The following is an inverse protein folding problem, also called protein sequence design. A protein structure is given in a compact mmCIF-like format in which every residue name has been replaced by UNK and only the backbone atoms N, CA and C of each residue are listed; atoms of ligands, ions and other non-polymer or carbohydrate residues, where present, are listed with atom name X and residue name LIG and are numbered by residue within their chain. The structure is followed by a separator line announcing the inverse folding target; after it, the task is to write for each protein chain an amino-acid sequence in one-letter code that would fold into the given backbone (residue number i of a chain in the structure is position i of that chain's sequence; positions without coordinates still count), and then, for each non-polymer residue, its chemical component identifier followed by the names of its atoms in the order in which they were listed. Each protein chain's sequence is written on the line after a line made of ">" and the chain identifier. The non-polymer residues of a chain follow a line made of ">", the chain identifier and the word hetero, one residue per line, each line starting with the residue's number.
data_IF_313289569726
#
_entry.id   IF_313289569726
#
_cell.length_a   1.000
_cell.length_b   1.000
_cell.length_c   1.000
_cell.angle_alpha   90.00
_cell.angle_beta   90.00
_cell.angle_gamma   90.00
#
_symmetry.space_group_name_H-M   'P 1'
#
loop_
_entity.id
_entity.type
_entity.pdbx_description
1 polymer ?
#
# COMPACT_ATOMS: atom_id res chain seq x y z
N UNK A 1 -15.42 8.50 -17.81
CA UNK A 1 -14.81 9.46 -17.42
C UNK A 1 -13.27 9.13 -17.24
N UNK A 2 -12.19 10.14 -17.74
CA UNK A 2 -10.87 9.85 -17.44
C UNK A 2 -10.51 11.58 -16.55
N UNK A 3 -10.06 11.12 -15.59
CA UNK A 3 -9.32 12.28 -14.59
C UNK A 3 -7.98 13.08 -15.52
N UNK A 4 -8.07 13.95 -15.41
CA UNK A 4 -6.33 14.35 -16.17
C UNK A 4 -5.35 13.87 -15.28
N UNK A 5 -4.48 12.96 -15.33
CA UNK A 5 -3.89 12.42 -14.65
C UNK A 5 -2.69 13.30 -13.75
N UNK A 6 -1.99 14.26 -14.51
CA UNK A 6 -1.22 15.41 -14.22
C UNK A 6 -1.62 16.46 -12.93
N UNK A 7 -3.39 16.65 -13.40
CA UNK A 7 -4.11 17.20 -12.42
C UNK A 7 -4.08 16.23 -11.31
N UNK A 8 -4.43 15.49 -11.45
CA UNK A 8 -4.68 14.42 -10.14
C UNK A 8 -3.32 13.91 -9.09
N UNK A 9 -2.16 14.32 -10.21
CA UNK A 9 -0.86 13.65 -9.94
C UNK A 9 -0.25 14.98 -8.69
N UNK A 10 -0.63 16.41 -9.04
CA UNK A 10 -0.87 17.46 -8.53
C UNK A 10 -1.50 17.22 -6.92
N UNK A 11 -2.75 16.99 -7.18
CA UNK A 11 -3.17 16.86 -5.99
C UNK A 11 -2.27 15.86 -5.05
N UNK A 12 -2.08 14.78 -5.59
CA UNK A 12 -1.80 13.52 -4.41
C UNK A 12 -0.70 14.07 -4.39
N UNK A 13 0.47 14.79 -4.41
CA UNK A 13 1.72 15.44 -4.14
C UNK A 13 1.33 16.02 -2.97
N UNK A 14 0.86 16.88 -3.22
CA UNK A 14 0.06 17.72 -2.05
C UNK A 14 -0.37 17.00 -0.64
N UNK A 15 -0.25 15.69 -0.92
CA UNK A 15 -0.49 14.49 0.44
C UNK A 15 0.35 13.98 0.79
N UNK A 16 2.01 14.37 0.08
CA UNK A 16 2.41 13.84 0.35
C UNK A 16 3.44 14.23 1.11
N UNK A 17 3.79 13.73 2.25
CA UNK A 17 5.32 14.72 3.47
C UNK A 17 6.49 13.98 3.22
N UNK A 18 6.89 13.73 1.86
CA UNK A 18 8.16 13.15 1.82
C UNK A 18 9.40 13.47 2.86
N UNK A 19 9.46 14.75 3.10
CA UNK A 19 10.44 15.05 3.90
C UNK A 19 10.18 14.44 5.44
N UNK A 20 8.80 14.15 6.00
CA UNK A 20 8.80 13.31 7.01
C UNK A 20 8.87 11.83 7.10
N UNK A 21 9.31 11.53 5.08
CA UNK A 21 9.20 9.78 5.77
C UNK A 21 10.58 9.12 6.16
N UNK A 22 10.26 8.52 6.96
CA UNK A 22 11.24 7.84 7.71
C UNK A 22 11.44 8.61 8.87
N UNK A 23 11.02 9.47 8.93
CA UNK A 23 12.09 10.42 10.46
C UNK A 23 11.77 9.56 11.79
N UNK A 24 10.85 8.99 11.98
CA UNK A 24 10.38 7.90 13.35
C UNK A 24 10.91 6.65 13.32
N UNK A 25 11.62 6.40 12.06
CA UNK A 25 12.28 4.80 12.46
C UNK A 25 13.00 4.91 13.59
N UNK A 26 12.67 3.89 14.54
CA UNK A 26 13.52 3.04 15.40
C UNK A 26 12.92 3.75 17.11
N UNK A 27 11.90 4.84 16.14
CA UNK A 27 11.18 5.79 17.77
C UNK A 27 10.06 4.83 18.08
N UNK A 28 9.61 4.22 19.26
CA UNK A 28 8.84 3.71 19.84
C UNK A 28 8.28 4.36 20.76
N UNK A 29 8.51 5.83 20.94
CA UNK A 29 7.71 6.40 22.39
C UNK A 29 6.28 7.07 22.45
N UNK A 30 5.27 6.41 23.51
CA UNK A 30 4.22 6.92 23.81
C UNK A 30 3.28 7.06 22.45
N UNK A 31 2.83 6.02 21.66
CA UNK A 31 1.80 5.70 21.30
C UNK A 31 0.41 6.31 22.18
N UNK A 32 -0.13 7.24 22.74
CA UNK A 32 -1.20 7.67 23.67
C UNK A 32 -1.88 8.33 22.92
N UNK A 33 -1.55 8.83 21.28
CA UNK A 33 -2.89 9.35 20.47
C UNK A 33 -2.94 9.10 19.28
N UNK A 34 -3.77 8.50 19.01
CA UNK A 34 -4.51 7.97 17.24
C UNK A 34 -3.05 8.19 16.25
N UNK A 35 -2.11 7.33 16.13
CA UNK A 35 -2.43 6.80 14.36
C UNK A 35 -3.84 6.50 14.38
N UNK A 36 -4.57 7.37 13.67
CA UNK A 36 -5.89 6.80 12.99
C UNK A 36 -5.77 5.98 12.09
N UNK A 37 -5.19 4.46 12.21
CA UNK A 37 -4.81 3.24 11.34
C UNK A 37 -5.75 2.51 11.51
N UNK A 38 -6.26 1.83 10.24
CA UNK A 38 -7.06 0.94 10.14
C UNK A 38 -6.02 -0.75 10.86
N UNK A 39 -4.96 -0.73 10.59
CA UNK A 39 -4.34 -1.56 10.85
C UNK A 39 -4.14 -1.98 12.57
N UNK A 40 -3.66 -2.86 12.52
CA UNK A 40 -3.53 -3.64 13.77
C UNK A 40 -1.77 -3.28 13.63
N UNK A 41 -1.02 -2.72 14.55
CA UNK A 41 0.35 -2.04 14.40
C UNK A 41 0.93 -2.81 15.77
N UNK A 42 2.18 -3.49 15.11
CA UNK A 42 3.31 -3.93 15.86
C UNK A 42 4.60 -3.64 15.30
N UNK A 43 5.43 -2.59 16.33
CA UNK A 43 6.92 -2.18 16.15
C UNK A 43 7.76 -3.79 16.20
N UNK A 44 8.68 -3.46 15.51
CA UNK A 44 9.87 -4.21 15.67
C UNK A 44 11.07 -3.45 15.70
N UNK A 45 11.90 -3.57 16.78
CA UNK A 45 12.95 -2.93 16.81
C UNK A 45 14.57 -3.39 16.13
N UNK A 46 14.52 -5.33 15.99
CA UNK A 46 15.49 -5.51 15.79
C UNK A 46 15.48 -5.75 14.09
N UNK A 47 16.77 -5.01 13.43
CA UNK A 47 17.08 -4.95 11.89
C UNK A 47 17.28 -6.03 11.81
N UNK A 48 17.24 -7.42 11.59
CA UNK A 48 17.17 -8.93 11.43
C UNK A 48 15.66 -9.23 11.23
N UNK A 49 14.73 -9.06 12.48
CA UNK A 49 13.36 -9.24 12.00
C UNK A 49 13.02 -8.15 11.22
N UNK A 50 13.31 -6.89 10.85
CA UNK A 50 12.83 -6.14 10.19
C UNK A 50 13.03 -7.12 8.51
N UNK A 51 14.05 -7.66 8.23
CA UNK A 51 14.60 -7.68 7.00
C UNK A 51 14.41 -9.26 6.88
N UNK A 52 13.54 -9.87 7.50
CA UNK A 52 13.36 -11.31 7.71
C UNK A 52 11.50 -10.72 7.20
N UNK A 53 11.24 -9.82 7.72
CA UNK A 53 9.81 -9.65 7.67
C UNK A 53 9.13 -9.05 6.15
N UNK A 54 10.62 -7.89 5.77
CA UNK A 54 10.06 -7.54 4.21
C UNK A 54 10.32 -8.02 2.91
N UNK A 55 11.23 -9.53 3.49
CA UNK A 55 11.38 -10.56 2.56
C UNK A 55 10.59 -11.84 2.41
N UNK A 56 8.98 -11.18 3.38
CA UNK A 56 8.22 -12.55 3.46
C UNK A 56 7.26 -12.35 2.64
N UNK A 57 7.11 -13.41 1.96
CA UNK A 57 5.79 -13.70 0.67
C UNK A 57 4.40 -13.12 1.20
N UNK A 58 4.36 -12.93 2.61
CA UNK A 58 2.93 -12.35 2.84
C UNK A 58 2.80 -11.06 2.46
N UNK A 59 3.93 -9.92 2.16
CA UNK A 59 4.19 -8.84 1.92
C UNK A 59 3.67 -8.76 0.28
N UNK A 60 4.46 -9.47 -0.39
CA UNK A 60 4.25 -9.42 -1.97
C UNK A 60 2.59 -10.17 -2.55
N UNK A 61 2.62 -10.86 -1.05
CA UNK A 61 0.97 -11.51 -1.74
C UNK A 61 -0.60 -10.04 -1.73
N UNK A 62 0.08 -9.82 -0.47
CA UNK A 62 -1.05 -8.39 -0.43
C UNK A 62 -0.61 -7.24 -1.53
N UNK A 63 0.32 -6.91 -2.14
CA UNK A 63 0.13 -6.04 -2.79
C UNK A 63 0.12 -6.54 -4.18
N UNK A 64 -0.07 -7.43 -4.59
CA UNK A 64 -0.72 -8.89 -5.86
C UNK A 64 -2.63 -8.20 -5.58
N UNK A 65 -2.80 -8.64 -3.84
CA UNK A 65 -4.36 -8.53 -3.61
C UNK A 65 -4.92 -7.29 -3.99
N UNK A 66 -4.05 -6.50 -3.40
CA UNK A 66 -4.48 -4.90 -3.27
C UNK A 66 -4.33 -4.31 -5.16
N UNK A 67 -4.01 -5.12 -5.67
CA UNK A 67 -3.58 -5.07 -7.06
C UNK A 67 -4.78 -5.19 -8.11
N UNK A 68 -4.63 -6.77 -7.57
CA UNK A 68 -6.08 -7.10 -8.26
C UNK A 68 -7.62 -7.02 -8.38
N UNK A 69 -7.42 -6.35 -6.65
CA UNK A 69 -8.66 -5.46 -6.14
C UNK A 69 -9.33 -4.30 -7.15
N UNK A 70 -7.95 -3.31 -7.29
CA UNK A 70 -8.30 -2.72 -7.91
C UNK A 70 -8.40 -2.48 -9.61
N UNK A 71 -8.03 -3.64 -10.03
CA UNK A 71 -8.26 -3.73 -11.64
C UNK A 71 -9.73 -4.16 -11.77
N UNK A 72 -10.30 -5.05 -10.78
CA UNK A 72 -11.95 -5.68 -10.49
C UNK A 72 -12.77 -4.25 -10.52
N UNK A 73 -11.98 -3.15 -9.80
CA UNK A 73 -12.79 -2.53 -9.92
C UNK A 73 -12.92 -1.45 -11.31
N UNK A 74 -12.17 -1.20 -11.61
CA UNK A 74 -11.75 -0.67 -12.73
C UNK A 74 -12.66 -1.20 -13.82
N UNK A 75 -12.43 -2.55 -13.92
CA UNK A 75 -13.79 -3.58 -15.32
C UNK A 75 -15.31 -3.53 -15.00
N UNK A 76 -15.30 -3.39 -13.61
CA UNK A 76 -16.94 -3.69 -12.66
C UNK A 76 -17.16 -1.81 -13.45
N UNK A 77 -16.67 -0.63 -13.24
CA UNK A 77 -17.07 0.29 -14.06
C UNK A 77 -16.40 1.07 -15.29
N UNK A 78 -16.11 -0.09 -16.29
CA UNK A 78 -16.51 -0.12 -17.69
C UNK A 78 -15.26 1.19 -17.46
N UNK A 79 -13.67 1.05 -16.77
CA UNK A 79 -12.62 1.85 -17.43
C UNK A 79 -11.67 0.90 -18.04
N UNK A 80 -10.96 0.98 -19.45
CA UNK A 80 -9.70 0.42 -19.87
C UNK A 80 -9.07 0.42 -18.43
N UNK A 81 -8.68 -0.92 -17.92
CA UNK A 81 -7.22 -1.11 -17.13
C UNK A 81 -5.89 -1.08 -17.63
N UNK A 82 -5.96 -0.74 -18.87
CA UNK A 82 -4.56 0.26 -19.41
C UNK A 82 -3.88 1.01 -18.62
N UNK A 83 -5.04 2.06 -18.34
CA UNK A 83 -5.27 3.36 -17.48
C UNK A 83 -3.79 3.23 -15.70
N UNK A 84 -4.08 1.76 -15.81
CA UNK A 84 -3.18 1.67 -14.50
C UNK A 84 -1.76 1.64 -14.59
N UNK A 85 -1.22 1.48 -16.06
CA UNK A 85 0.03 1.82 -16.60
C UNK A 85 0.54 2.87 -16.67
N UNK A 86 -0.14 3.43 -17.13
CA UNK A 86 -0.17 5.36 -17.39
C UNK A 86 -0.24 6.13 -15.56
N UNK A 87 -0.68 5.48 -15.00
CA UNK A 87 -0.70 5.52 -13.77
C UNK A 87 0.76 5.25 -12.71
N UNK A 88 0.53 4.38 -13.23
CA UNK A 88 2.11 3.53 -13.04
C UNK A 88 3.07 4.12 -12.93
N UNK A 89 3.49 4.71 -14.19
CA UNK A 89 4.25 5.47 -15.03
C UNK A 89 4.67 7.00 -13.44
N UNK A 90 3.63 7.76 -13.65
CA UNK A 90 3.74 8.79 -13.19
C UNK A 90 4.02 8.67 -11.41
N UNK A 91 3.11 7.61 -10.82
CA UNK A 91 3.55 7.54 -9.65
C UNK A 91 5.37 6.98 -10.11
N UNK A 92 5.73 6.30 -10.34
CA UNK A 92 7.36 5.84 -10.65
C UNK A 92 7.51 7.81 -10.90
N UNK A 93 7.10 8.32 -11.73
CA UNK A 93 8.06 9.98 -11.72
C UNK A 93 7.87 10.58 -10.53
N UNK A 94 6.92 10.59 -9.75
CA UNK A 94 6.32 11.27 -8.40
C UNK A 94 7.92 10.23 -7.28
N UNK A 95 7.51 9.28 -7.77
CA UNK A 95 8.85 8.81 -6.69
C UNK A 95 10.80 8.73 -7.20
N UNK A 96 10.94 8.99 -8.43
CA UNK A 96 12.01 8.93 -8.90
C UNK A 96 12.59 10.66 -8.64
N UNK A 97 12.18 11.73 -8.23
CA UNK A 97 12.14 12.89 -8.00
C UNK A 97 12.33 12.87 -6.74
N UNK A 98 12.01 11.76 -5.84
CA UNK A 98 12.64 11.46 -4.66
C UNK A 98 13.51 10.47 -3.84
N UNK A 99 13.69 9.95 -5.08
CA UNK A 99 14.29 8.24 -4.66
C UNK A 99 15.86 8.69 -3.99
N UNK A 100 16.66 9.36 -4.81
CA UNK A 100 17.98 10.12 -4.22
C UNK A 100 18.06 10.29 -2.41
N UNK A 101 16.90 11.06 -2.06
CA UNK A 101 16.88 11.85 -0.87
C UNK A 101 16.40 10.30 -0.50
N UNK A 102 15.49 9.95 -0.75
CA UNK A 102 14.66 8.57 0.43
C UNK A 102 16.01 7.11 0.59
N UNK A 103 16.99 7.39 -0.54
CA UNK A 103 17.83 6.46 -0.47
C UNK A 103 19.15 6.40 0.62
N UNK A 104 19.36 7.83 0.55
CA UNK A 104 20.48 8.75 1.23
C UNK A 104 19.64 8.18 2.77
N UNK A 105 18.52 8.39 3.20
CA UNK A 105 17.67 8.75 4.29
C UNK A 105 18.02 7.33 4.84
N UNK A 106 17.43 5.78 4.37
CA UNK A 106 17.64 4.49 4.59
C UNK A 106 19.26 4.16 4.77
N UNK A 107 20.14 4.72 4.20
CA UNK A 107 21.65 4.78 4.58
C UNK A 107 22.20 5.18 5.83
N UNK A 108 21.68 6.18 6.10
CA UNK A 108 21.73 7.09 7.19
C UNK A 108 21.02 6.02 8.50
N UNK A 109 20.26 5.26 8.57
CA UNK A 109 19.60 4.53 9.69
C UNK A 109 20.31 2.90 9.12
N UNK A 110 21.25 2.77 8.41
CA UNK A 110 21.96 1.67 8.08
C UNK A 110 20.82 0.41 7.58
N UNK A 111 19.66 1.12 6.71
CA UNK A 111 18.72 0.19 5.96
C UNK A 111 19.28 -0.35 4.71
N UNK A 112 19.26 -1.29 4.17
CA UNK A 112 19.54 -1.85 2.65
C UNK A 112 18.01 -0.58 1.49
N UNK A 113 19.09 0.02 0.63
CA UNK A 113 18.48 0.75 -0.28
C UNK A 113 17.84 0.25 -1.27
N UNK A 114 17.48 -1.30 -1.37
CA UNK A 114 16.64 -1.57 -1.79
C UNK A 114 15.10 -1.41 -1.34
N UNK A 115 14.95 -1.11 0.07
CA UNK A 115 14.06 -1.09 0.88
C UNK A 115 13.29 0.25 0.02
N UNK A 116 13.90 0.87 -1.30
CA UNK A 116 13.56 1.99 -1.39
C UNK A 116 12.57 1.20 -2.72
N UNK A 117 13.04 0.71 -3.44
CA UNK A 117 12.61 0.01 -4.31
C UNK A 117 11.45 -0.89 -4.35
N UNK A 118 11.64 -2.08 -3.44
CA UNK A 118 10.63 -2.96 -2.90
C UNK A 118 9.59 -2.70 -1.78
N UNK A 119 9.34 -1.52 -1.47
CA UNK A 119 8.82 -1.16 -0.35
C UNK A 119 8.01 0.35 -0.71
N UNK A 120 9.23 1.01 -0.54
CA UNK A 120 8.42 2.58 -0.73
C UNK A 120 7.90 2.80 -2.27
N UNK A 121 8.40 2.41 -3.19
CA UNK A 121 7.92 2.92 -4.54
C UNK A 121 7.07 1.88 -4.91
N UNK A 122 6.49 0.80 -4.64
CA UNK A 122 5.38 0.15 -4.51
C UNK A 122 3.91 0.69 -3.81
N UNK A 123 4.30 0.74 -2.74
CA UNK A 123 3.24 1.69 -1.69
C UNK A 123 3.21 2.82 -2.55
N UNK A 124 4.21 4.07 -2.72
CA UNK A 124 3.50 4.95 -3.67
C UNK A 124 2.99 4.79 -4.81
N UNK A 125 3.31 4.01 -5.57
CA UNK A 125 2.54 3.83 -7.14
C UNK A 125 1.46 3.44 -6.79
N UNK A 126 1.25 2.18 -5.97
CA UNK A 126 -0.57 2.24 -5.46
C UNK A 126 -1.45 2.82 -4.97
N UNK A 127 -0.48 3.58 -3.68
CA UNK A 127 -1.01 4.61 -3.13
C UNK A 127 -1.70 5.96 -4.39
N UNK A 128 -0.86 6.15 -5.15
CA UNK A 128 -1.31 7.06 -6.48
C UNK A 128 -2.82 6.35 -7.09
N UNK A 129 -2.75 5.11 -7.57
CA UNK A 129 -3.67 4.37 -8.28
C UNK A 129 -5.16 4.44 -7.46
N UNK A 130 -4.82 3.84 -6.19
CA UNK A 130 -5.98 3.93 -4.81
C UNK A 130 -6.77 6.06 -5.37
N UNK A 131 -6.10 6.53 -5.26
CA UNK A 131 -5.64 7.96 -4.76
C UNK A 131 -6.94 8.37 -5.91
N UNK A 132 -6.18 7.88 -7.58
CA UNK A 132 -7.14 8.33 -8.42
C UNK A 132 -8.10 8.03 -8.99
N UNK A 133 -8.43 6.13 -8.08
CA UNK A 133 -9.35 5.72 -8.73
C UNK A 133 -10.59 6.52 -7.76
N UNK A 134 -10.42 6.68 -6.06
CA UNK A 134 -11.31 7.10 -5.58
C UNK A 134 -11.64 8.36 -5.86
N UNK A 135 -11.29 9.59 -6.79
CA UNK A 135 -11.54 10.44 -6.91
C UNK A 135 -12.73 10.20 -8.65
N UNK A 136 -12.80 9.36 -9.52
CA UNK A 136 -13.49 8.56 -9.84
C UNK A 136 -14.80 8.23 -9.53
N UNK A 137 -14.63 7.34 -8.63
CA UNK A 137 -15.56 6.57 -7.94
C UNK A 137 -15.43 6.89 -6.34
N UNK A 138 -16.08 7.88 -5.69
CA UNK A 138 -16.47 7.66 -4.17
C UNK A 138 -16.75 6.86 -3.92
N UNK A 139 -17.23 5.64 -4.06
CA UNK A 139 -17.51 4.43 -3.21
C UNK A 139 -16.46 3.56 -3.33
N UNK A 140 -15.17 4.01 -3.43
CA UNK A 140 -13.51 3.26 -4.24
C UNK A 140 -13.40 3.05 -2.54
N UNK A 141 -13.43 1.23 -1.69
CA UNK A 141 -13.45 1.19 -0.09
C UNK A 141 -11.47 0.92 -0.31
N UNK A 142 -11.33 0.77 -1.35
CA UNK A 142 -9.56 0.26 -1.02
C UNK A 142 -8.56 1.31 -0.92
N UNK A 143 -8.37 1.48 0.12
CA UNK A 143 -7.28 2.55 0.69
C UNK A 143 -6.22 1.60 1.36
N UNK A 144 -5.54 0.32 1.50
CA UNK A 144 -4.76 0.03 1.90
C UNK A 144 -3.34 0.60 1.70
N UNK A 145 -2.59 1.43 0.25
CA UNK A 145 -1.84 1.92 0.18
C UNK A 145 -1.40 3.32 0.31
N UNK A 146 -2.63 3.97 0.25
CA UNK A 146 -3.07 5.31 0.81
C UNK A 146 -3.13 5.18 2.37
N UNK A 147 -3.47 4.07 3.20
CA UNK A 147 -3.02 3.83 4.82
C UNK A 147 -1.49 3.80 4.79
N UNK A 148 -0.87 2.89 4.02
CA UNK A 148 1.09 2.93 4.17
C UNK A 148 1.05 4.48 4.31
N UNK A 149 0.97 5.34 2.94
CA UNK A 149 1.28 6.72 2.86
C UNK A 149 1.39 7.42 4.13
N UNK A 150 -0.11 7.21 4.63
CA UNK A 150 0.28 8.05 5.95
C UNK A 150 0.43 7.57 7.05
N UNK A 151 0.99 6.44 7.44
CA UNK A 151 2.22 6.10 7.84
C UNK A 151 3.22 6.68 7.78
N UNK A 152 4.14 6.13 6.49
CA UNK A 152 4.89 7.09 5.96
C UNK A 152 4.88 8.61 6.11
N UNK A 153 4.43 9.77 5.90
CA UNK A 153 3.81 10.82 6.77
C UNK A 153 4.24 10.84 7.72
N UNK A 154 3.93 10.38 8.67
CA UNK A 154 4.31 9.91 9.83
C UNK A 154 5.19 9.67 10.36
N UNK A 155 6.63 9.09 9.41
CA UNK A 155 7.77 8.76 9.41
C UNK A 155 8.58 7.49 9.59
N UNK A 156 7.31 6.30 10.02
CA UNK A 156 7.35 5.43 10.33
C UNK A 156 7.73 4.28 8.70
N UNK A 157 8.40 3.33 9.32
CA UNK A 157 8.56 2.14 7.93
C UNK A 157 8.18 1.49 7.85
N UNK A 158 6.93 0.98 6.91
CA UNK A 158 5.90 -0.32 7.16
C UNK A 158 7.04 -1.13 6.60
N UNK A 159 7.14 -2.50 7.24
CA UNK A 159 8.31 -3.42 7.06
C UNK A 159 7.68 -5.11 7.28
N UNK A 160 6.34 -5.31 6.80
CA UNK A 160 5.40 -6.56 6.11
C UNK A 160 4.54 -6.59 7.04
N UNK A 161 3.48 -7.32 6.48
CA UNK A 161 2.69 -8.00 6.79
C UNK A 161 2.16 -9.57 7.70
N UNK A 162 1.51 -9.81 8.80
CA UNK A 162 1.17 -11.39 8.61
C UNK A 162 -0.06 -11.50 9.30
N UNK A 163 -1.00 -12.54 8.46
CA UNK A 163 -2.02 -12.73 8.53
C UNK A 163 -2.10 -13.26 9.79
N UNK A 164 -3.75 -13.10 10.59
CA UNK A 164 -3.78 -13.65 12.10
C UNK A 164 -3.82 -15.31 12.29
N UNK A 165 -3.70 -16.32 12.75
CA UNK A 165 -3.17 -17.41 12.43
C UNK A 165 -4.69 -17.99 11.56
N UNK A 166 -6.18 -17.07 12.29
CA UNK A 166 -7.61 -17.71 12.07
C UNK A 166 -7.67 -17.89 10.53
N UNK A 167 -7.32 -17.16 9.86
CA UNK A 167 -7.29 -16.85 8.43
C UNK A 167 -6.42 -17.37 7.41
N UNK A 168 -5.23 -18.08 8.22
CA UNK A 168 -4.37 -19.36 7.22
C UNK A 168 -5.00 -20.14 6.71
N UNK A 169 -6.51 -20.80 7.72
CA UNK A 169 -7.39 -21.45 7.20
C UNK A 169 -8.93 -20.94 6.11
N UNK A 170 -8.81 -19.69 6.18
CA UNK A 170 -9.61 -19.58 5.07
C UNK A 170 -9.25 -19.93 3.31
N UNK A 171 -10.18 -20.86 2.94
CA UNK A 171 -9.98 -21.17 1.15
C UNK A 171 -10.08 -20.10 0.50
N UNK A 172 -9.90 -18.73 0.89
CA UNK A 172 -9.87 -17.41 0.13
C UNK A 172 -8.21 -17.08 -0.06
N UNK A 173 -7.39 -17.86 0.35
CA UNK A 173 -6.10 -17.80 -0.14
C UNK A 173 -6.17 -17.76 -1.81
N UNK A 174 -7.01 -16.42 -2.37
CA UNK A 174 -6.81 -17.09 -3.77
C UNK A 174 -5.40 -16.77 -4.87
N UNK A 175 -4.69 -17.88 -4.57
CA UNK A 175 -3.87 -18.01 -5.89
C UNK A 175 -4.46 -19.28 -6.33
N UNK A 176 -5.34 -19.81 -5.86
CA UNK A 176 -5.96 -21.09 -6.61
C UNK A 176 -7.83 -20.40 -6.75
N UNK A 177 -8.43 -20.22 -7.66
CA UNK A 177 -9.95 -20.62 -8.18
C UNK A 177 -10.30 -19.78 -8.86
N UNK A 178 -9.88 -19.24 -10.45
CA UNK A 178 -10.98 -18.63 -11.35
C UNK A 178 -11.63 -20.07 -11.48
N UNK A 179 -12.89 -20.16 -10.73
CA UNK A 179 -13.95 -20.95 -11.13
C UNK A 179 -14.75 -20.10 -11.31
N UNK A 180 -15.47 -19.93 -12.58
CA UNK A 180 -16.62 -19.36 -13.34
C UNK A 180 -18.14 -19.28 -13.03
N UNK A 181 -18.20 -19.79 -11.79
CA UNK A 181 -19.68 -19.75 -11.38
C UNK A 181 -20.16 -18.97 -10.25
N UNK A 182 -19.52 -17.98 -9.95
CA UNK A 182 -20.12 -16.92 -8.91
C UNK A 182 -20.24 -15.49 -9.56
N UNK A 183 -20.28 -15.25 -10.95
CA UNK A 183 -20.33 -13.93 -11.83
C UNK A 183 -21.45 -13.38 -11.25
N UNK A 184 -22.92 -13.61 -11.00
CA UNK A 184 -24.06 -12.69 -10.77
C UNK A 184 -24.41 -12.48 -9.57
N UNK A 185 -23.29 -12.72 -8.14
CA UNK A 185 -23.88 -12.37 -6.86
C UNK A 185 -22.34 -11.17 -6.32
N UNK A 186 -21.34 -10.98 -7.40
CA UNK A 186 -20.42 -9.62 -6.74
C UNK A 186 -20.88 -8.70 -7.34
N UNK A 187 -21.82 -8.20 -8.05
CA UNK A 187 -22.13 -7.30 -8.63
C UNK A 187 -21.89 -5.74 -7.95
N UNK A 188 -22.57 -6.43 -6.68
CA UNK A 188 -23.01 -5.23 -5.28
C UNK A 188 -22.06 -5.18 -4.53
N UNK A 189 -20.86 -6.37 -4.00
CA UNK A 189 -20.20 -5.78 -2.90
C UNK A 189 -18.78 -5.41 -3.31
N UNK A 190 -18.85 -3.94 -3.32
CA UNK A 190 -17.15 -3.59 -2.92
C UNK A 190 -16.54 -3.93 -1.73
N UNK A 191 -15.38 -4.55 -2.05
CA UNK A 191 -14.98 -5.43 -1.17
C UNK A 191 -14.17 -4.33 -0.40
N UNK A 192 -14.30 -4.14 1.46
CA UNK A 192 -13.12 -3.78 1.79
C UNK A 192 -12.15 -4.11 2.42
N UNK A 193 -10.66 -3.94 2.15
CA UNK A 193 -9.93 -4.67 2.98
C UNK A 193 -10.24 -4.85 4.57
N UNK A 194 -10.24 -6.13 5.05
CA UNK A 194 -9.89 -6.51 6.15
C UNK A 194 -8.76 -6.22 7.11
N UNK A 195 -8.04 -5.30 7.41
CA UNK A 195 -7.55 -4.40 8.22
C UNK A 195 -7.25 -5.17 9.62
N UNK A 196 -8.28 -6.13 9.76
CA UNK A 196 -8.74 -7.03 11.16
C UNK A 196 -7.76 -8.40 10.86
N UNK A 197 -7.71 -8.79 9.88
CA UNK A 197 -7.75 -10.07 9.65
C UNK A 197 -5.97 -10.44 9.90
N UNK A 198 -5.43 -9.14 9.97
CA UNK A 198 -3.76 -9.35 10.07
C UNK A 198 -3.09 -8.52 10.95
N UNK A 199 -1.64 -8.43 11.39
CA UNK A 199 -1.02 -7.29 11.74
C UNK A 199 0.10 -6.25 10.91
N UNK A 200 0.34 -5.35 11.04
CA UNK A 200 1.29 -4.58 10.06
C UNK A 200 2.40 -4.58 10.99
N UNK A 201 3.43 -4.47 10.56
CA UNK A 201 4.84 -4.04 11.41
C UNK A 201 5.24 -3.06 11.14
N UNK A 202 5.98 -1.98 11.68
CA UNK A 202 6.89 -1.07 11.41
C UNK A 202 8.42 -0.90 11.71
N UNK A 203 9.27 -0.45 11.31
CA UNK A 203 10.24 -0.35 12.17
C UNK A 203 10.59 0.94 12.35
#
# INVERSE_FOLDING_TARGET
>A
MNLDIQIVSQEFRQTLQINNWLNNIGNHQNYGGSISSPFNIQFITEKDRVYRRMKADAWTNIDIDVFNDILEFLEMHSMDGSIINDLAAEGKNIFDENKTYLTHRLISYKINENVADYILMPALVRGFQEFYVSKLHKNMLINFNRNLISLLNLGYLPCGWKYSPIWKNHPNNLVVHLDNSSKENLKTHVKSFDYSSGTLYLF
#
